data_IF_635667346407
#
_entry.id   IF_635667346407
#
_cell.length_a   1.000
_cell.length_b   1.000
_cell.length_c   1.000
_cell.angle_alpha   90.00
_cell.angle_beta   90.00
_cell.angle_gamma   90.00
#
_symmetry.space_group_name_H-M   'P 1'
#
loop_
_entity.id
_entity.type
_entity.pdbx_description
1 polymer ?
#
# COMPACT_ATOMS: atom_id res chain seq x y z
N UNK A 1 -11.50 0.56 -8.13
CA UNK A 1 -10.14 0.71 -7.72
C UNK A 1 -9.47 -1.08 -9.39
N UNK A 2 -10.36 -1.79 -9.26
CA UNK A 2 -9.57 -2.60 -10.45
C UNK A 2 -9.36 -1.96 -11.44
N UNK A 3 -10.09 -0.80 -12.14
CA UNK A 3 -9.90 -0.82 -13.73
C UNK A 3 -8.66 0.49 -13.59
N UNK A 4 -8.52 0.77 -12.40
CA UNK A 4 -7.30 1.14 -12.50
C UNK A 4 -5.64 0.71 -12.52
N UNK A 5 -5.89 -0.33 -11.60
CA UNK A 5 -4.90 -1.27 -11.78
C UNK A 5 -4.69 -1.82 -12.73
N UNK A 6 -5.57 -2.09 -14.18
CA UNK A 6 -6.10 -2.74 -15.24
C UNK A 6 -4.82 -1.87 -15.71
N UNK A 7 -5.71 -0.69 -16.17
CA UNK A 7 -5.33 0.30 -17.00
C UNK A 7 -3.55 0.95 -16.64
N UNK A 8 -3.12 0.91 -15.16
CA UNK A 8 -1.73 0.97 -15.38
C UNK A 8 -0.27 -0.12 -15.46
N UNK A 9 -1.24 -1.26 -15.40
CA UNK A 9 -0.62 -2.85 -15.66
C UNK A 9 -0.12 -3.06 -17.06
N UNK A 10 -1.50 -2.26 -18.08
CA UNK A 10 -2.10 -2.87 -19.50
C UNK A 10 -0.18 -2.48 -20.35
N UNK A 11 0.27 -3.57 -20.43
CA UNK A 11 1.48 -2.80 -21.62
C UNK A 11 2.44 -2.13 -20.48
N UNK A 12 2.50 -2.26 -19.81
CA UNK A 12 3.52 -1.51 -18.73
C UNK A 12 5.04 -2.64 -18.17
N UNK A 13 5.98 -2.19 -17.88
CA UNK A 13 6.85 -3.19 -17.17
C UNK A 13 6.30 -3.43 -15.74
N UNK A 14 5.91 -2.03 -15.13
CA UNK A 14 5.13 -2.03 -13.56
C UNK A 14 4.63 0.00 -13.57
N UNK A 15 4.42 0.35 -12.38
CA UNK A 15 4.08 1.07 -12.12
C UNK A 15 4.25 1.57 -10.46
N UNK A 16 3.94 3.04 -10.79
CA UNK A 16 4.29 3.71 -9.27
C UNK A 16 3.20 4.06 -8.64
N UNK A 17 2.76 3.85 -7.15
CA UNK A 17 1.83 4.07 -6.66
C UNK A 17 2.18 5.67 -5.53
N UNK A 18 1.59 6.87 -6.03
CA UNK A 18 1.46 7.99 -5.27
C UNK A 18 0.58 8.31 -4.43
N UNK A 19 0.88 8.18 -2.94
CA UNK A 19 -1.01 8.68 -2.02
C UNK A 19 -0.29 9.70 -1.28
N UNK A 20 -1.25 10.58 -2.09
CA UNK A 20 -1.12 11.95 -1.19
C UNK A 20 -2.74 11.35 0.13
N UNK A 21 -2.15 11.75 1.31
CA UNK A 21 -2.65 11.23 2.49
C UNK A 21 -3.89 12.59 2.78
N UNK A 22 -3.76 13.52 2.03
CA UNK A 22 -5.23 14.24 1.92
C UNK A 22 -6.34 14.17 0.81
N UNK A 23 -6.19 12.63 0.04
CA UNK A 23 -7.26 12.38 -0.51
C UNK A 23 -7.97 11.76 0.34
N UNK A 24 -7.22 11.24 1.92
CA UNK A 24 -8.38 10.76 2.50
C UNK A 24 -9.19 11.41 3.16
N UNK A 25 -10.33 10.71 4.05
CA UNK A 25 -11.50 11.95 4.70
C UNK A 25 -10.68 12.39 5.82
N UNK A 26 -11.39 12.97 6.37
CA UNK A 26 -10.24 14.23 7.52
C UNK A 26 -10.43 13.58 8.64
N UNK A 27 -11.63 12.60 8.80
CA UNK A 27 -11.38 11.42 10.06
C UNK A 27 -10.57 10.80 10.05
N UNK A 28 -10.14 10.22 8.65
CA UNK A 28 -9.03 9.16 8.30
C UNK A 28 -7.87 9.89 8.66
N UNK A 29 -7.66 10.59 8.20
CA UNK A 29 -6.57 11.58 7.71
C UNK A 29 -6.43 13.12 8.31
N UNK A 30 -6.79 13.59 10.04
CA UNK A 30 -6.56 14.51 10.05
C UNK A 30 -5.23 15.68 9.83
N UNK A 31 -4.05 15.08 9.66
CA UNK A 31 -2.85 15.48 10.01
C UNK A 31 -2.18 15.73 8.42
N UNK A 32 -2.95 16.41 7.72
CA UNK A 32 -2.62 17.09 6.31
C UNK A 32 -2.45 18.51 6.30
N UNK A 33 -1.79 18.79 5.19
CA UNK A 33 -1.78 20.56 4.67
C UNK A 33 -3.08 21.02 4.06
N UNK A 34 -4.19 19.89 3.06
CA UNK A 34 -5.54 20.92 2.61
C UNK A 34 -6.38 19.99 3.00
N UNK A 35 -6.76 19.70 4.08
CA UNK A 35 -8.31 18.67 4.43
C UNK A 35 -9.45 18.72 3.26
N UNK A 36 -9.79 17.91 2.31
CA UNK A 36 -11.06 18.03 1.57
C UNK A 36 -12.35 16.86 1.90
N UNK A 37 -13.45 18.14 1.82
CA UNK A 37 -14.30 17.23 1.94
C UNK A 37 -14.97 15.87 0.68
N UNK A 38 -15.45 14.56 1.66
CA UNK A 38 -15.51 13.82 0.27
C UNK A 38 -14.45 13.05 -0.03
N UNK A 39 -13.21 12.75 1.42
CA UNK A 39 -12.36 11.86 0.71
C UNK A 39 -12.47 10.45 0.63
N UNK A 40 -11.54 9.52 0.52
CA UNK A 40 -11.53 8.20 0.19
C UNK A 40 -11.65 7.71 1.84
N UNK A 41 -12.40 6.47 2.14
CA UNK A 41 -12.50 6.33 3.11
C UNK A 41 -11.57 5.17 3.49
N UNK A 42 -10.56 5.51 4.40
CA UNK A 42 -9.19 4.42 4.52
C UNK A 42 -9.21 3.05 4.77
N UNK A 43 -10.66 2.54 5.30
CA UNK A 43 -10.92 1.24 5.39
C UNK A 43 -10.90 0.64 4.06
N UNK A 44 -11.78 1.24 3.54
CA UNK A 44 -11.93 0.39 2.07
C UNK A 44 -10.78 0.76 0.88
N UNK A 45 -10.08 1.60 1.35
CA UNK A 45 -8.97 1.29 0.63
C UNK A 45 -7.55 0.63 1.37
N UNK A 46 -7.78 0.46 2.13
CA UNK A 46 -6.96 -0.95 3.03
C UNK A 46 -7.31 -1.83 2.59
N UNK A 47 -8.70 -2.20 2.72
CA UNK A 47 -9.01 -3.16 2.24
C UNK A 47 -9.24 -3.56 0.99
N UNK A 48 -9.35 -3.01 -0.05
CA UNK A 48 -8.85 -2.93 -1.64
C UNK A 48 -7.52 -3.80 -2.05
N UNK A 49 -6.48 -2.76 -1.05
CA UNK A 49 -5.21 -3.08 -1.44
C UNK A 49 -4.80 -4.40 -0.44
N UNK A 50 -5.57 -5.25 0.53
CA UNK A 50 -5.18 -6.15 0.74
C UNK A 50 -5.39 -7.56 0.28
N UNK A 51 -6.80 -7.47 -0.28
CA UNK A 51 -7.58 -8.27 -1.38
C UNK A 51 -6.96 -8.16 -2.55
N UNK A 52 -6.35 -7.42 -3.80
CA UNK A 52 -5.93 -6.88 -5.04
C UNK A 52 -4.33 -6.75 -4.68
N UNK A 53 -3.60 -8.36 -4.48
CA UNK A 53 -2.17 -7.82 -4.96
C UNK A 53 -1.82 -7.27 -6.03
N UNK A 54 -1.25 -5.89 -5.84
CA UNK A 54 -0.23 -4.88 -7.20
C UNK A 54 0.74 -5.81 -7.71
N UNK A 55 0.92 -7.11 -8.08
CA UNK A 55 2.69 -7.64 -8.52
C UNK A 55 3.58 -6.66 -9.41
N UNK A 56 2.71 -5.87 -10.37
CA UNK A 56 3.48 -5.23 -11.16
C UNK A 56 3.65 -3.32 -10.21
N UNK A 57 3.47 -3.06 -8.81
CA UNK A 57 4.01 -2.25 -8.34
C UNK A 57 5.74 -2.44 -8.04
N UNK A 58 5.92 -1.26 -8.63
CA UNK A 58 7.20 -0.90 -8.47
C UNK A 58 8.14 -0.20 -7.22
N UNK A 59 7.03 1.17 -7.01
CA UNK A 59 7.30 1.83 -6.22
C UNK A 59 6.52 2.75 -5.50
N UNK A 60 6.61 2.73 -4.28
CA UNK A 60 5.44 3.45 -3.59
C UNK A 60 5.73 4.91 -3.26
N UNK A 61 5.07 6.34 -2.93
CA UNK A 61 5.35 7.22 -1.64
C UNK A 61 3.74 7.81 -1.09
N UNK A 62 4.23 8.57 0.06
CA UNK A 62 3.45 8.14 0.79
C UNK A 62 3.63 9.95 1.29
N UNK A 63 2.89 11.04 1.06
CA UNK A 63 2.91 12.46 0.78
C UNK A 63 1.94 13.25 1.77
N UNK A 64 2.20 14.58 2.33
CA UNK A 64 1.43 15.37 2.62
C UNK A 64 1.31 14.80 4.16
N UNK A 65 1.77 13.95 4.90
CA UNK A 65 1.72 13.67 6.41
C UNK A 65 2.35 14.85 7.20
N UNK A 66 1.71 15.52 7.92
CA UNK A 66 2.32 16.67 8.85
C UNK A 66 2.21 16.10 10.38
N UNK A 67 2.83 15.44 10.50
CA UNK A 67 2.94 14.96 12.32
C UNK A 67 2.36 15.78 13.43
N UNK A 68 2.65 17.28 13.45
CA UNK A 68 2.21 18.01 14.55
C UNK A 68 0.90 18.32 14.44
N UNK A 69 0.65 17.80 13.08
CA UNK A 69 -1.05 18.65 13.27
C UNK A 69 -2.26 17.39 13.74
N UNK A 70 -1.44 16.13 14.08
CA UNK A 70 -2.43 14.83 14.61
C UNK A 70 -3.03 14.74 15.50
N UNK A 71 -4.06 14.28 15.42
CA UNK A 71 -4.57 13.77 16.68
C UNK A 71 -3.88 13.23 18.27
N UNK A 72 -4.73 13.15 19.01
CA UNK A 72 -4.43 12.57 20.73
C UNK A 72 -4.53 11.26 20.14
N UNK A 73 -4.91 10.29 19.07
CA UNK A 73 -4.91 9.18 18.71
C UNK A 73 -4.07 8.65 18.07
N UNK A 74 -3.54 9.66 17.49
CA UNK A 74 -2.42 9.33 15.97
C UNK A 74 -2.98 8.35 15.10
N UNK A 75 -4.15 9.33 14.46
CA UNK A 75 -4.68 8.55 13.76
C UNK A 75 -4.16 8.40 12.15
N UNK A 76 -3.80 9.67 11.60
CA UNK A 76 -2.89 9.55 10.33
C UNK A 76 -1.38 8.87 10.61
N UNK A 77 -0.92 8.96 11.88
CA UNK A 77 0.04 8.01 11.92
C UNK A 77 0.31 6.56 11.79
N UNK A 78 -1.16 6.08 12.21
CA UNK A 78 -1.55 4.38 11.91
C UNK A 78 -2.00 4.10 10.74
N UNK A 79 -2.43 5.46 9.72
CA UNK A 79 -2.91 5.03 8.90
C UNK A 79 -1.72 5.05 7.96
N UNK A 80 -0.87 5.48 8.08
CA UNK A 80 0.74 5.98 7.45
C UNK A 80 0.91 4.24 7.84
N UNK A 81 1.29 3.57 8.46
CA UNK A 81 1.76 2.93 9.03
C UNK A 81 0.83 1.72 8.15
N UNK A 82 -0.27 1.42 8.40
CA UNK A 82 -1.16 0.79 7.94
C UNK A 82 -0.95 0.69 6.69
N UNK A 83 -1.30 1.94 5.69
CA UNK A 83 -0.80 1.63 4.44
C UNK A 83 0.70 0.72 3.93
N UNK A 84 1.63 1.19 4.36
CA UNK A 84 2.97 0.63 4.69
C UNK A 84 2.95 -1.13 4.88
N UNK A 85 2.18 -1.47 6.00
CA UNK A 85 1.81 -3.19 6.16
C UNK A 85 1.19 -3.47 5.16
N UNK A 86 0.11 -2.68 4.93
CA UNK A 86 -0.99 -3.81 3.90
C UNK A 86 -0.02 -3.35 2.33
N UNK A 87 0.49 -2.38 2.35
CA UNK A 87 1.21 -3.01 0.22
C UNK A 87 2.24 -3.81 0.69
N UNK A 88 2.93 -3.88 1.91
CA UNK A 88 3.93 -4.73 1.39
C UNK A 88 4.63 -5.97 2.25
N UNK A 89 3.29 -6.00 3.51
CA UNK A 89 3.71 -7.39 3.94
C UNK A 89 3.60 -8.53 3.21
N UNK A 90 2.39 -8.43 2.04
CA UNK A 90 1.85 -9.80 1.55
C UNK A 90 2.79 -10.08 0.36
N UNK A 91 3.64 -9.03 0.06
CA UNK A 91 4.89 -9.06 -0.98
C UNK A 91 5.85 -9.57 -0.28
N UNK A 92 6.41 -9.34 0.60
CA UNK A 92 7.51 -10.05 1.64
C UNK A 92 7.09 -11.35 1.98
N UNK A 93 6.36 -11.52 2.57
CA UNK A 93 5.18 -13.39 2.72
C UNK A 93 5.44 -13.93 1.34
N UNK A 94 5.05 -13.49 0.48
CA UNK A 94 5.19 -14.21 -0.93
C UNK A 94 6.59 -14.37 -0.95
N UNK A 95 7.36 -13.10 -1.21
CA UNK A 95 8.88 -13.33 -1.90
C UNK A 95 9.56 -14.70 -0.51
N UNK A 96 9.48 -14.79 0.53
CA UNK A 96 10.01 -15.64 1.04
C UNK A 96 9.71 -17.10 1.31
N UNK A 97 8.32 -17.36 1.30
CA UNK A 97 7.95 -18.36 0.47
C UNK A 97 8.25 -18.82 -1.03
N UNK A 98 8.54 -18.08 -1.93
CA UNK A 98 8.92 -18.24 -3.20
C UNK A 98 10.45 -19.02 -3.06
N UNK A 99 11.25 -18.43 -2.35
CA UNK A 99 12.45 -18.61 -2.18
C UNK A 99 12.75 -19.46 -1.68
N UNK A 100 11.97 -19.99 -0.39
CA UNK A 100 12.17 -21.15 0.62
C UNK A 100 11.62 -22.26 -0.43
N UNK A 101 10.71 -22.22 -1.33
CA UNK A 101 9.93 -23.40 -2.54
C UNK A 101 11.43 -23.39 -3.07
N UNK A 102 11.87 -22.68 -4.09
CA UNK A 102 13.25 -22.62 -4.74
C UNK A 102 14.03 -23.41 -4.33
N UNK A 103 14.54 -22.71 -3.09
CA UNK A 103 15.72 -23.73 -2.32
C UNK A 103 15.54 -25.03 -2.02
N UNK A 104 14.42 -25.52 -1.49
CA UNK A 104 13.74 -27.29 -1.53
C UNK A 104 13.87 -27.49 -2.66
N UNK A 105 13.82 -27.34 -3.82
CA UNK A 105 13.97 -27.86 -5.51
C UNK A 105 14.89 -28.28 -6.01
N UNK A 106 15.67 -26.67 -5.02
CA UNK A 106 17.60 -27.12 -5.94
C UNK A 106 18.08 -28.10 -5.14
N UNK A 107 17.87 -28.53 -3.56
CA UNK A 107 18.50 -29.53 -2.52
C UNK A 107 18.05 -31.08 -2.98
N UNK A 108 16.38 -31.20 -3.83
CA UNK A 108 16.19 -32.28 -4.75
C UNK A 108 16.86 -32.54 -5.74
N UNK A 109 16.92 -31.78 -6.68
CA UNK A 109 17.49 -31.77 -7.82
C UNK A 109 19.00 -32.35 -7.73
N UNK A 110 19.97 -32.39 -6.98
CA UNK A 110 21.04 -32.90 -6.25
C UNK A 110 21.20 -33.89 -5.44
N UNK A 111 20.14 -34.31 -4.96
CA UNK A 111 20.05 -35.41 -4.16
C UNK A 111 19.90 -36.66 -4.96
#
# INVERSE_FOLDING_TARGET
>A
MNEAIDRVSFKTYGFGLSIDLDGFRVEDAPAVGTPEAGGIIADEFLSFIKCHPMEKLLATEIVEFLPERDDTAKTSEKLVRDLVEHIYLPRFTRYAIENELEARRNQRAFA
#
